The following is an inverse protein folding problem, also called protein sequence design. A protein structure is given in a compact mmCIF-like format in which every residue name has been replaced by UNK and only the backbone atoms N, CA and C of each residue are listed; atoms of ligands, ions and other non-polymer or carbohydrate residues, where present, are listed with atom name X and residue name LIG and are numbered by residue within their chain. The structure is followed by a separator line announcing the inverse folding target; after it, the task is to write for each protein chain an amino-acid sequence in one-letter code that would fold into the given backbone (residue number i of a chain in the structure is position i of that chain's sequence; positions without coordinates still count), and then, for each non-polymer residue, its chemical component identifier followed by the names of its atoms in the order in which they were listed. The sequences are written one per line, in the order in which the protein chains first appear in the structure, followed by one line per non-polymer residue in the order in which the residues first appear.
data_IF_976077901650
#
_entry.id   IF_976077901650
#
_cell.length_a   1.000
_cell.length_b   1.000
_cell.length_c   1.000
_cell.angle_alpha   90.00
_cell.angle_beta   90.00
_cell.angle_gamma   90.00
#
_symmetry.space_group_name_H-M   'P 1'
#
loop_
_entity.id
_entity.type
_entity.pdbx_description
1 polymer ?
#
# COMPACT_ATOMS: atom_id res chain seq x y z
N UNK A 1 -11.41 -17.40 -12.40
CA UNK A 1 -9.81 -16.75 -13.15
C UNK A 1 -9.34 -15.94 -11.73
N UNK A 2 -7.98 -15.55 -11.71
CA UNK A 2 -7.09 -14.79 -10.84
C UNK A 2 -7.14 -13.73 -11.47
N UNK A 3 -7.27 -12.45 -10.42
CA UNK A 3 -7.62 -11.35 -10.73
C UNK A 3 -5.99 -10.79 -10.57
N UNK A 4 -5.40 -10.17 -11.61
CA UNK A 4 -3.65 -9.68 -11.47
C UNK A 4 -3.61 -8.51 -11.18
N UNK A 5 -2.16 -8.15 -10.61
CA UNK A 5 -1.86 -6.78 -10.26
C UNK A 5 -0.23 -6.90 -10.02
N UNK A 6 -0.01 -5.41 -10.45
CA UNK A 6 1.22 -5.28 -10.17
C UNK A 6 1.44 -3.93 -8.94
N UNK A 7 2.75 -4.07 -8.00
CA UNK A 7 2.66 -3.62 -6.92
C UNK A 7 3.46 -2.70 -7.46
N UNK A 8 3.45 -1.27 -7.73
CA UNK A 8 3.76 -0.43 -8.04
C UNK A 8 4.78 0.20 -6.41
N UNK A 9 4.54 0.63 -5.78
CA UNK A 9 4.91 0.81 -4.04
C UNK A 9 4.68 -0.33 -3.23
N UNK A 10 5.83 -0.91 -2.31
CA UNK A 10 5.99 -1.73 -1.55
C UNK A 10 6.24 -1.50 -0.07
N UNK A 11 6.57 0.47 0.01
CA UNK A 11 7.36 0.91 1.44
C UNK A 11 6.30 0.65 2.66
N UNK A 12 6.21 -0.50 3.34
CA UNK A 12 5.83 -0.57 4.61
C UNK A 12 6.95 -0.98 5.88
N UNK A 13 6.68 0.06 7.11
CA UNK A 13 7.61 -0.08 8.19
C UNK A 13 7.18 -0.88 9.48
N UNK A 14 7.71 -1.33 9.62
CA UNK A 14 7.29 -2.20 11.19
C UNK A 14 9.06 -2.31 11.93
N UNK A 15 8.88 -1.56 12.88
CA UNK A 15 10.11 -1.97 13.74
C UNK A 15 10.16 -2.93 14.19
N UNK A 16 11.20 -3.35 14.59
CA UNK A 16 11.57 -5.54 15.12
C UNK A 16 10.57 -5.50 16.06
N UNK A 17 10.77 -4.21 17.26
CA UNK A 17 9.79 -4.88 18.17
C UNK A 17 8.23 -4.51 17.93
N UNK A 18 7.81 -4.23 16.94
CA UNK A 18 6.46 -4.04 16.68
C UNK A 18 6.41 -5.56 16.14
N UNK A 19 7.09 -6.11 14.83
CA UNK A 19 6.87 -7.48 14.74
C UNK A 19 6.90 -8.55 15.71
N UNK A 20 7.89 -8.52 16.30
CA UNK A 20 7.70 -9.75 17.89
C UNK A 20 6.68 -9.47 18.32
N UNK A 21 5.97 -7.74 18.75
CA UNK A 21 4.56 -8.09 19.01
C UNK A 21 3.56 -8.65 18.51
N UNK A 22 3.33 -8.24 17.07
CA UNK A 22 3.11 -8.98 15.93
C UNK A 22 2.94 -10.45 16.32
N UNK A 23 3.76 -10.86 16.44
CA UNK A 23 4.33 -12.49 16.38
C UNK A 23 3.76 -13.23 17.58
N UNK A 24 3.63 -12.56 18.64
CA UNK A 24 3.30 -12.87 20.14
C UNK A 24 1.62 -12.74 20.05
N UNK A 25 1.03 -11.61 19.10
CA UNK A 25 -0.13 -11.51 19.17
C UNK A 25 -0.75 -12.52 17.90
N UNK A 26 -0.21 -13.05 17.62
CA UNK A 26 -1.06 -13.46 15.91
C UNK A 26 -0.27 -15.13 15.83
N UNK A 27 0.28 -15.73 16.85
CA UNK A 27 0.87 -16.97 16.79
C UNK A 27 0.14 -18.43 15.70
N UNK A 28 -1.11 -17.70 15.10
CA UNK A 28 -1.90 -18.65 14.41
C UNK A 28 -1.26 -18.49 12.90
N UNK A 29 -0.82 -17.00 12.68
CA UNK A 29 0.05 -16.68 11.55
C UNK A 29 1.28 -17.47 11.23
N UNK A 30 2.14 -18.20 12.16
CA UNK A 30 3.72 -18.08 12.08
C UNK A 30 3.33 -20.28 12.35
N UNK A 31 4.21 -20.64 12.11
CA UNK A 31 4.50 -22.14 12.49
C UNK A 31 5.38 -22.22 13.38
N UNK A 32 5.76 -23.23 13.71
CA UNK A 32 6.43 -23.89 15.48
C UNK A 32 7.97 -23.17 15.30
N UNK A 33 7.91 -22.86 14.33
CA UNK A 33 9.60 -22.33 14.27
C UNK A 33 9.78 -20.90 14.05
N UNK A 34 9.12 -20.38 14.21
CA UNK A 34 8.44 -18.72 13.78
C UNK A 34 8.58 -17.99 12.29
N UNK A 35 8.48 -19.37 11.88
CA UNK A 35 8.16 -18.51 9.92
C UNK A 35 6.81 -17.92 9.62
N UNK A 36 6.29 -17.74 8.90
CA UNK A 36 5.23 -16.82 8.22
C UNK A 36 4.85 -18.11 7.50
N UNK A 37 2.73 -18.63 7.95
CA UNK A 37 2.57 -19.79 7.27
C UNK A 37 1.69 -19.37 5.88
N UNK A 38 2.27 -19.89 5.08
CA UNK A 38 1.85 -19.70 3.11
C UNK A 38 0.80 -20.21 3.12
N UNK A 39 0.70 -21.22 3.76
CA UNK A 39 -0.96 -22.26 3.42
C UNK A 39 -1.55 -22.67 4.58
N UNK A 40 -2.85 -22.99 4.73
CA UNK A 40 -3.70 -23.21 5.46
C UNK A 40 -4.86 -22.65 5.86
N UNK A 41 -6.19 -22.98 6.24
CA UNK A 41 -6.97 -22.21 6.46
C UNK A 41 -6.76 -20.75 7.21
N UNK A 42 -5.98 -20.56 7.96
CA UNK A 42 -6.03 -19.56 9.06
C UNK A 42 -4.59 -18.69 8.28
N UNK A 43 -4.22 -18.72 7.67
CA UNK A 43 -3.02 -17.94 6.64
C UNK A 43 -3.51 -16.88 5.86
N UNK A 44 -3.23 -15.66 6.24
CA UNK A 44 -3.46 -14.69 4.98
C UNK A 44 -2.57 -14.14 4.94
N UNK A 45 -1.50 -15.14 4.45
CA UNK A 45 0.17 -14.91 4.20
C UNK A 45 0.44 -15.72 3.03
N UNK A 46 -0.87 -15.98 2.09
CA UNK A 46 -0.55 -16.61 1.06
C UNK A 46 -0.63 -16.17 -0.08
N UNK A 47 -0.76 -14.87 -0.33
CA UNK A 47 -0.70 -13.77 -1.33
C UNK A 47 0.36 -13.11 -1.33
N UNK A 48 1.33 -13.24 -0.09
CA UNK A 48 2.22 -12.40 0.14
C UNK A 48 3.97 -12.96 -0.24
N UNK A 49 5.24 -12.10 -1.10
CA UNK A 49 5.84 -12.86 -0.44
C UNK A 49 6.74 -12.43 0.91
N UNK A 50 7.77 -12.94 1.54
CA UNK A 50 7.97 -12.92 2.60
C UNK A 50 8.72 -11.65 2.84
N UNK A 51 8.36 -10.48 4.01
CA UNK A 51 8.55 -9.50 4.12
C UNK A 51 10.33 -9.03 4.06
N UNK A 52 11.00 -7.98 3.39
CA UNK A 52 12.06 -7.55 3.87
C UNK A 52 12.66 -6.77 4.98
N UNK A 53 13.77 -7.48 5.27
CA UNK A 53 13.92 -6.85 6.74
C UNK A 53 15.43 -6.65 6.36
N UNK A 54 15.37 -5.37 7.35
CA UNK A 54 16.79 -4.62 6.95
C UNK A 54 17.23 -3.96 9.01
N UNK A 55 18.00 -5.08 9.27
CA UNK A 55 18.28 -4.35 10.86
C UNK A 55 17.29 -5.02 11.76
N UNK A 56 16.77 -5.93 11.52
CA UNK A 56 15.77 -6.29 12.06
C UNK A 56 13.71 -5.60 12.17
N UNK A 57 13.99 -4.52 11.15
CA UNK A 57 12.81 -3.86 11.10
C UNK A 57 12.48 -4.48 9.31
N UNK A 58 10.68 -4.77 9.07
CA UNK A 58 10.24 -4.30 7.91
C UNK A 58 10.09 -3.60 7.05
N UNK A 59 10.49 -3.72 5.85
CA UNK A 59 10.85 -2.26 5.51
C UNK A 59 9.79 -2.21 4.22
N UNK A 60 9.93 -3.39 3.17
CA UNK A 60 9.17 -3.87 2.31
C UNK A 60 8.31 -5.34 2.49
N UNK A 61 7.05 -4.66 2.02
CA UNK A 61 6.04 -6.03 1.35
C UNK A 61 5.51 -6.55 -0.24
N UNK A 62 5.52 -6.67 -0.48
CA UNK A 62 5.49 -7.33 -1.94
C UNK A 62 4.34 -8.51 -2.47
N UNK A 63 3.38 -8.15 -2.76
CA UNK A 63 2.30 -9.39 -3.40
C UNK A 63 2.93 -10.37 -4.05
N UNK A 64 2.74 -11.53 -4.25
CA UNK A 64 3.24 -12.49 -4.68
C UNK A 64 2.17 -13.02 -6.02
N UNK A 65 2.64 -12.03 -6.98
CA UNK A 65 1.71 -11.89 -8.41
C UNK A 65 1.39 -13.20 -9.03
N UNK A 66 1.66 -14.68 -8.65
CA UNK A 66 1.32 -15.91 -9.27
C UNK A 66 -0.25 -15.74 -8.94
N UNK A 67 -0.06 -15.29 -7.51
CA UNK A 67 -1.76 -16.03 -6.70
C UNK A 67 -2.81 -15.15 -6.83
N UNK A 68 -2.72 -13.59 -8.24
CA UNK A 68 -3.54 -12.85 -7.97
C UNK A 68 -4.38 -12.18 -6.70
N UNK A 69 -5.66 -11.66 -7.28
CA UNK A 69 -5.87 -10.78 -5.69
C UNK A 69 -7.18 -10.91 -5.19
N UNK A 70 -7.27 -11.17 -4.19
CA UNK A 70 -8.71 -11.30 -3.54
C UNK A 70 -8.64 -10.67 -1.96
N UNK A 71 -9.96 -10.98 -1.61
CA UNK A 71 -10.29 -10.19 -0.33
C UNK A 71 -9.41 -10.39 0.79
N UNK A 72 -8.68 -11.78 0.76
CA UNK A 72 -7.31 -12.19 1.64
C UNK A 72 -6.25 -11.62 1.76
N UNK A 73 -5.42 -10.75 0.56
CA UNK A 73 -4.83 -9.95 0.49
C UNK A 73 -5.01 -8.59 1.39
N UNK A 74 -6.32 -8.20 1.50
CA UNK A 74 -6.49 -6.74 2.51
C UNK A 74 -7.12 -7.30 3.94
N UNK A 75 -7.26 -8.55 4.11
CA UNK A 75 -7.44 -8.99 5.91
C UNK A 75 -5.81 -9.17 6.28
N UNK A 76 -4.76 -9.77 5.29
CA UNK A 76 -3.33 -9.90 5.83
C UNK A 76 -2.54 -8.10 6.11
N UNK A 77 -3.45 -7.37 5.33
CA UNK A 77 -2.58 -5.60 5.60
C UNK A 77 -3.47 -5.15 6.83
N UNK A 78 -5.04 -5.38 7.17
CA UNK A 78 -5.36 -4.84 7.94
C UNK A 78 -5.51 -5.99 9.18
N UNK A 79 -4.57 -6.94 9.24
CA UNK A 79 -4.23 -7.96 10.62
C UNK A 79 -2.37 -7.26 11.03
N UNK A 80 -1.73 -6.62 10.35
CA UNK A 80 -0.39 -5.77 10.18
C UNK A 80 -0.83 -4.21 10.75
N UNK A 81 -2.14 -3.49 10.25
CA UNK A 81 -2.10 -2.68 10.32
C UNK A 81 -1.69 -1.79 12.06
N UNK A 82 -1.95 -2.40 13.16
CA UNK A 82 -1.95 -1.98 14.38
C UNK A 82 -0.10 -1.90 14.67
N UNK A 83 0.54 -2.81 13.78
CA UNK A 83 1.99 -2.76 14.37
C UNK A 83 3.23 -1.99 12.56
N UNK A 84 2.18 -1.66 11.95
CA UNK A 84 2.68 -0.63 10.83
C UNK A 84 2.94 1.00 11.36
N UNK A 85 4.39 1.53 11.22
CA UNK A 85 4.59 2.83 11.38
C UNK A 85 3.81 3.81 10.49
N UNK A 86 3.41 5.03 10.70
CA UNK A 86 2.41 6.11 10.13
C UNK A 86 3.24 6.30 9.02
N UNK A 87 2.77 6.53 7.72
CA UNK A 87 3.70 6.97 6.30
C UNK A 87 3.89 6.12 5.33
N UNK A 88 3.62 4.65 6.13
CA UNK A 88 3.86 3.23 4.89
C UNK A 88 3.00 3.07 3.98
N UNK A 89 3.54 2.64 2.98
CA UNK A 89 2.40 2.90 2.14
C UNK A 89 2.07 2.00 1.04
N UNK A 90 1.64 1.32 0.55
CA UNK A 90 1.49 -0.01 -0.58
C UNK A 90 0.58 0.52 -1.99
N UNK A 91 0.95 0.46 -2.96
CA UNK A 91 0.08 0.93 -4.44
C UNK A 91 0.16 -0.53 -5.61
N UNK A 92 -0.55 -0.66 -5.82
CA UNK A 92 -0.99 -1.45 -6.98
C UNK A 92 -1.65 -0.82 -7.81
N UNK A 93 -1.20 -1.24 -9.54
CA UNK A 93 -2.08 -1.47 -10.47
C UNK A 93 -2.95 -2.81 -11.33
N UNK A 94 -4.26 -2.42 -11.67
CA UNK A 94 -4.57 -4.20 -12.15
C UNK A 94 -4.53 -4.10 -13.58
N UNK A 95 -5.01 -5.55 -13.81
CA UNK A 95 -4.89 -5.31 -15.36
C UNK A 95 -6.37 -4.95 -16.02
N UNK A 96 -7.09 -4.41 -15.38
CA UNK A 96 -7.77 -3.53 -16.05
C UNK A 96 -7.66 -2.33 -16.10
N UNK A 97 -6.33 -1.72 -15.69
CA UNK A 97 -6.22 -0.58 -15.69
C UNK A 97 -7.04 0.11 -14.02
N UNK A 98 -6.90 -0.65 -13.54
CA UNK A 98 -7.79 0.08 -12.29
C UNK A 98 -6.38 0.47 -11.10
N UNK A 99 -5.98 1.79 -10.81
CA UNK A 99 -5.40 2.25 -9.23
C UNK A 99 -5.98 2.29 -8.46
N UNK A 100 -5.15 1.76 -6.89
CA UNK A 100 -5.55 1.14 -5.81
C UNK A 100 -4.16 1.52 -4.94
N UNK A 101 -4.49 1.71 -3.72
CA UNK A 101 -3.41 1.37 -2.52
C UNK A 101 -3.92 1.82 -0.83
N UNK A 102 -2.92 1.56 -0.14
CA UNK A 102 -3.33 2.02 1.01
C UNK A 102 -2.10 2.41 1.77
N UNK A 103 -2.91 3.38 2.94
CA UNK A 103 -1.53 3.81 3.87
C UNK A 103 -2.15 3.67 5.16
N UNK A 104 -1.48 3.53 6.14
CA UNK A 104 -1.43 3.24 7.22
C UNK A 104 -1.25 4.47 8.57
N UNK A 105 -2.28 4.69 8.73
CA UNK A 105 -2.52 5.75 9.93
C UNK A 105 -2.56 5.56 11.62
N UNK A 106 -2.18 5.81 12.33
CA UNK A 106 -2.92 5.54 14.01
C UNK A 106 -3.27 3.85 14.31
N UNK A 107 -2.41 2.89 13.00
CA UNK A 107 -2.94 1.69 13.07
C UNK A 107 -3.71 1.07 12.53
N UNK A 108 -4.89 2.19 11.64
CA UNK A 108 -5.79 1.81 10.84
C UNK A 108 -5.15 1.78 9.35
N UNK A 109 -5.88 0.43 8.12
CA UNK A 109 -5.75 1.14 6.92
C UNK A 109 -6.68 1.70 6.13
N UNK A 110 -5.92 2.91 5.28
CA UNK A 110 -6.87 3.92 5.22
C UNK A 110 -6.60 3.58 3.50
N UNK A 111 -7.49 3.51 2.61
CA UNK A 111 -7.60 3.45 1.51
C UNK A 111 -7.68 4.33 0.48
N UNK A 112 -6.73 4.12 -0.16
CA UNK A 112 -5.65 5.80 -1.18
C UNK A 112 -5.89 5.43 -2.48
N UNK A 113 -7.27 4.62 -3.36
CA UNK A 113 -7.80 4.37 -4.36
C UNK A 113 -7.73 5.73 -5.21
N UNK A 114 -8.15 7.08 -4.68
CA UNK A 114 -8.10 7.97 -5.43
C UNK A 114 -6.76 9.26 -5.52
N UNK A 115 -6.30 9.24 -3.91
CA UNK A 115 -4.85 9.18 -4.28
C UNK A 115 -3.95 8.32 -4.90
N UNK A 116 -4.02 7.32 -5.50
CA UNK A 116 -2.51 6.44 -6.02
C UNK A 116 -3.04 7.29 -7.13
N UNK A 117 -4.19 7.46 -8.13
CA UNK A 117 -3.96 7.96 -9.37
C UNK A 117 -3.38 9.04 -10.01
N UNK A 118 -3.24 9.93 -8.67
CA UNK A 118 -2.89 11.16 -8.73
C UNK A 118 -0.80 11.29 -8.40
N UNK A 119 -0.68 10.20 -7.50
CA UNK A 119 1.02 10.05 -7.16
C UNK A 119 1.50 9.25 -8.55
N UNK A 120 0.70 8.85 -9.07
CA UNK A 120 1.78 7.69 -10.52
C UNK A 120 1.58 8.84 -11.86
N UNK A 121 1.57 10.08 -11.96
CA UNK A 121 0.99 10.77 -13.13
C UNK A 121 2.11 12.04 -13.36
N UNK A 122 2.05 12.27 -14.32
CA UNK A 122 1.88 13.36 -15.22
C UNK A 122 1.33 14.59 -14.65
N UNK A 123 2.06 15.83 -14.73
CA UNK A 123 1.16 16.79 -14.05
C UNK A 123 0.40 17.54 -15.08
N UNK A 124 -0.62 16.66 -15.65
CA UNK A 124 -1.78 17.03 -16.51
C UNK A 124 -2.79 17.74 -15.90
N UNK A 125 -3.75 18.24 -16.15
CA UNK A 125 -4.84 19.20 -15.93
C UNK A 125 -5.48 18.39 -14.69
N UNK A 126 -6.11 17.46 -15.43
CA UNK A 126 -6.80 16.46 -14.64
C UNK A 126 -6.60 16.10 -13.72
N UNK A 127 -5.14 15.52 -13.41
CA UNK A 127 -4.11 15.43 -12.54
C UNK A 127 -4.39 16.33 -10.72
N UNK A 128 -4.16 17.96 -11.82
CA UNK A 128 -4.35 18.53 -10.59
C UNK A 128 -5.88 18.88 -10.42
N UNK A 129 -6.93 19.26 -10.44
CA UNK A 129 -7.97 18.55 -10.47
C UNK A 129 -8.28 18.04 -9.64
N UNK A 130 -7.98 16.78 -9.61
CA UNK A 130 -8.19 15.52 -8.59
C UNK A 130 -7.24 16.03 -7.25
N UNK A 131 -6.30 16.06 -7.45
CA UNK A 131 -5.53 16.64 -6.29
C UNK A 131 -6.10 18.05 -5.62
N UNK A 132 -6.48 18.69 -5.90
CA UNK A 132 -7.49 19.68 -5.02
C UNK A 132 -8.91 19.18 -4.63
N UNK A 133 -9.24 18.40 -5.21
CA UNK A 133 -10.76 17.24 -4.73
C UNK A 133 -10.26 16.64 -3.32
N UNK A 134 -8.83 16.14 -3.24
CA UNK A 134 -8.63 15.23 -2.46
C UNK A 134 -7.49 16.11 -1.42
N UNK A 135 -7.91 17.46 -1.44
CA UNK A 135 -6.68 18.51 -0.30
C UNK A 135 -5.29 18.21 -0.61
N UNK A 136 -5.12 17.67 -1.07
CA UNK A 136 -2.95 17.59 -1.47
C UNK A 136 -2.41 18.51 -1.52
N UNK A 137 -3.60 19.92 -2.45
CA UNK A 137 -3.08 20.90 -3.00
C UNK A 137 -3.86 22.62 -2.24
N UNK A 138 -3.05 23.28 -2.11
CA UNK A 138 -3.54 24.42 -1.50
C UNK A 138 -4.85 25.07 -3.31
N UNK A 139 -5.57 25.72 -2.81
CA UNK A 139 -5.85 26.26 -4.11
C UNK A 139 -5.19 27.29 -4.45
N UNK A 140 -4.12 27.92 -3.83
CA UNK A 140 -3.65 29.02 -4.51
C UNK A 140 -2.30 27.81 -4.77
N UNK A 141 -2.31 26.72 -4.77
CA UNK A 141 -1.14 26.06 -5.04
C UNK A 141 -1.68 25.49 -6.51
N UNK A 142 -2.98 25.19 -6.78
CA UNK A 142 -3.20 24.74 -7.76
C UNK A 142 -3.65 26.10 -8.88
N UNK A 143 -3.87 26.80 -8.55
CA UNK A 143 -3.75 28.27 -9.67
C UNK A 143 -2.55 28.82 -9.79
N UNK A 144 -1.50 28.72 -8.89
CA UNK A 144 0.05 29.00 -9.96
C UNK A 144 0.64 27.46 -10.92
N UNK A 145 0.27 26.62 -10.51
CA UNK A 145 0.70 25.46 -11.34
C UNK A 145 -0.13 25.70 -12.77
N UNK A 146 -1.74 25.68 -12.57
CA UNK A 146 -2.16 26.09 -14.16
C UNK A 146 -2.05 27.31 -14.84
N UNK A 147 -1.52 28.27 -13.81
CA UNK A 147 -0.78 29.63 -14.98
C UNK A 147 0.15 29.16 -15.30
N UNK A 148 0.89 28.35 -15.05
CA UNK A 148 2.48 28.03 -15.56
C UNK A 148 1.72 26.78 -16.61
N UNK A 149 0.73 25.84 -16.58
CA UNK A 149 0.73 24.95 -17.43
C UNK A 149 0.22 25.71 -19.10
N UNK A 150 -1.38 26.97 -18.44
CA UNK A 150 -1.57 27.60 -19.84
C UNK A 150 -0.77 28.30 -20.65
N UNK A 151 0.31 29.27 -19.74
CA UNK A 151 1.60 29.31 -20.61
C UNK A 151 2.30 28.55 -21.47
N UNK A 152 2.74 27.27 -20.96
CA UNK A 152 3.11 26.63 -21.73
C UNK A 152 2.47 26.23 -23.30
N UNK A 153 1.28 26.27 -23.23
CA UNK A 153 0.29 25.57 -24.12
C UNK A 153 -0.25 27.01 -25.08
N UNK A 154 0.84 27.97 -25.03
CA UNK A 154 0.31 28.83 -25.87
C UNK A 154 1.82 29.01 -26.61
#
# INVERSE_FOLDING_TARGET
MAYYVDQVKANIHITAENWKRFQQNHPAQFDKYGNLRYCGPKSFFAHWNPPYFENGDVQELWHRDANGWDETCVQWLELLAPYVEDDSEITFHGEDDEWWGYRFENGELVDMKAAVVSSSCSTDLETLKRNLVLGELTVEQATQILDILEQLQR
#
